data_IF_082048278143
#
_entry.id   IF_082048278143
#
_cell.length_a   1.000
_cell.length_b   1.000
_cell.length_c   1.000
_cell.angle_alpha   90.00
_cell.angle_beta   90.00
_cell.angle_gamma   90.00
#
_symmetry.space_group_name_H-M   'P 1'
#
loop_
_entity.id
_entity.type
_entity.pdbx_description
1 polymer ?
#
# COMPACT_ATOMS: atom_id res chain seq x y z
N UNK A 1 1.20 -13.41 10.77
CA UNK A 1 1.18 -11.97 10.34
C UNK A 1 1.57 -10.71 11.13
N UNK A 2 2.78 -10.40 10.43
CA UNK A 2 3.25 -8.75 10.99
C UNK A 2 2.29 -8.20 11.32
N UNK A 3 2.64 -7.66 12.58
CA UNK A 3 1.38 -6.48 12.80
C UNK A 3 1.65 -5.45 12.05
N UNK A 4 2.41 -4.89 11.41
CA UNK A 4 2.28 -3.33 10.25
C UNK A 4 1.67 -4.09 9.16
N UNK A 5 1.83 -5.42 8.64
CA UNK A 5 0.37 -5.69 7.57
C UNK A 5 -0.93 -5.53 8.25
N UNK A 6 -1.36 -5.66 9.46
CA UNK A 6 -2.70 -5.78 10.06
C UNK A 6 -2.63 -4.11 10.21
N UNK A 7 -2.22 -3.04 10.38
CA UNK A 7 -2.42 -1.55 10.53
C UNK A 7 -2.46 -1.10 9.31
N UNK A 8 -1.75 -1.40 7.92
CA UNK A 8 -1.26 -1.49 6.89
C UNK A 8 -3.08 -1.97 6.13
N UNK A 9 -3.48 -3.27 6.51
CA UNK A 9 -4.81 -3.71 6.01
C UNK A 9 -6.02 -2.75 6.50
N UNK A 10 -5.86 -2.56 7.91
CA UNK A 10 -6.65 -1.54 8.77
C UNK A 10 -7.20 -0.26 7.60
N UNK A 11 -6.11 0.47 7.87
CA UNK A 11 -5.85 1.59 7.00
C UNK A 11 -7.12 1.75 5.61
N UNK A 12 -6.30 0.48 4.40
CA UNK A 12 -6.83 0.66 3.55
C UNK A 12 -8.33 0.07 3.58
N UNK A 13 -8.63 -0.35 4.54
CA UNK A 13 -10.25 -0.75 4.76
C UNK A 13 -10.89 0.64 5.14
N UNK A 14 -10.42 1.56 6.26
CA UNK A 14 -10.98 2.62 6.06
C UNK A 14 -10.82 3.88 5.35
N UNK A 15 -9.64 3.87 4.43
CA UNK A 15 -9.81 4.10 2.86
C UNK A 15 -11.26 3.73 2.30
N UNK A 16 -11.86 2.46 2.24
CA UNK A 16 -12.81 2.04 1.68
C UNK A 16 -14.31 2.19 2.02
N UNK A 17 -14.26 3.17 2.95
CA UNK A 17 -15.06 4.15 3.48
C UNK A 17 -15.39 5.47 2.48
N UNK A 18 -14.61 5.57 1.98
CA UNK A 18 -14.50 6.77 1.04
C UNK A 18 -14.78 6.34 -0.41
N UNK A 19 -16.51 6.42 -0.35
CA UNK A 19 -16.52 6.29 -2.17
C UNK A 19 -15.39 7.30 -3.25
N UNK A 20 -15.03 6.72 -3.88
CA UNK A 20 -14.44 7.76 -4.94
C UNK A 20 -15.50 7.32 -6.32
N UNK A 21 -15.27 8.22 -7.50
CA UNK A 21 -15.73 8.62 -8.00
C UNK A 21 -14.82 8.48 -9.79
N UNK A 22 -14.89 6.87 -10.45
CA UNK A 22 -14.11 6.48 -11.30
C UNK A 22 -15.49 6.62 -12.66
N UNK A 23 -15.25 7.25 -13.72
CA UNK A 23 -15.60 7.19 -14.92
C UNK A 23 -17.16 7.43 -14.55
N UNK A 24 -18.07 8.37 -13.52
CA UNK A 24 -18.44 8.59 -12.92
C UNK A 24 -19.53 8.09 -12.35
N UNK A 25 -18.91 6.56 -11.84
CA UNK A 25 -19.41 5.92 -10.58
C UNK A 25 -18.70 5.95 -9.65
N UNK A 26 -19.82 5.97 -8.67
CA UNK A 26 -18.99 5.62 -6.85
C UNK A 26 -18.66 4.15 -6.88
N UNK A 27 -17.30 3.97 -6.94
CA UNK A 27 -16.35 2.55 -5.95
C UNK A 27 -16.18 2.58 -5.09
N UNK A 28 -15.77 1.40 -4.05
CA UNK A 28 -15.03 1.32 -3.55
C UNK A 28 -13.71 0.92 -3.55
N UNK A 29 -12.29 2.01 -3.04
CA UNK A 29 -11.10 1.72 -3.18
C UNK A 29 -10.60 0.43 -4.00
N UNK A 30 -10.74 -0.66 -2.36
CA UNK A 30 -11.02 -1.83 -2.71
C UNK A 30 -10.95 -2.66 -3.95
N UNK A 31 -12.36 -2.28 -4.71
CA UNK A 31 -12.48 -3.01 -6.22
C UNK A 31 -11.04 -2.22 -7.22
N UNK A 32 -10.23 -1.13 -6.82
CA UNK A 32 -9.34 -0.35 -7.73
C UNK A 32 -8.61 -1.19 -7.71
N UNK A 33 -7.59 -1.43 -6.80
CA UNK A 33 -6.62 -2.38 -6.46
C UNK A 33 -7.05 -3.79 -5.71
N UNK A 34 -6.01 -4.27 -5.30
CA UNK A 34 -5.41 -5.64 -4.68
C UNK A 34 -4.03 -5.77 -4.08
N UNK A 35 -4.28 -6.15 -3.17
CA UNK A 35 -2.80 -6.81 -2.23
C UNK A 35 -2.63 -8.45 -2.13
N UNK A 36 -1.28 -8.74 -2.31
CA UNK A 36 -1.12 -10.02 -2.13
C UNK A 36 0.40 -9.56 -0.69
N UNK A 37 -0.01 -10.47 -0.10
CA UNK A 37 0.58 -10.72 1.30
C UNK A 37 2.04 -11.41 1.13
N UNK A 38 2.55 -12.07 0.47
CA UNK A 38 3.53 -13.12 0.18
C UNK A 38 4.57 -13.16 -1.44
N UNK A 39 5.35 -12.06 -2.05
CA UNK A 39 5.56 -11.46 -1.38
C UNK A 39 4.39 -10.01 -1.31
N UNK A 40 4.59 -9.44 -0.35
CA UNK A 40 3.75 -8.03 -0.11
C UNK A 40 3.57 -6.95 -1.16
N UNK A 41 2.57 -7.03 -2.26
CA UNK A 41 2.54 -6.37 -3.16
C UNK A 41 1.44 -5.54 -3.40
N UNK A 42 1.45 -4.36 -4.24
CA UNK A 42 -0.15 -3.86 -5.18
C UNK A 42 -0.76 -3.88 -6.29
N UNK A 43 -1.12 -4.20 -6.96
CA UNK A 43 -2.13 -4.12 -7.84
C UNK A 43 -3.02 -3.31 -8.09
N UNK A 44 -2.74 -2.28 -9.25
CA UNK A 44 -3.95 -1.35 -9.20
C UNK A 44 -4.46 -1.84 -10.87
N UNK A 45 -5.70 -1.66 -10.53
CA UNK A 45 -6.85 -1.47 -11.91
C UNK A 45 -6.59 -0.74 -13.20
N UNK A 46 -6.42 -0.46 -14.29
CA UNK A 46 -6.22 0.09 -15.23
C UNK A 46 -6.59 1.39 -15.13
N UNK A 47 -8.19 1.47 -14.66
CA UNK A 47 -9.19 2.45 -14.84
C UNK A 47 -8.94 3.36 -13.51
N UNK A 48 -8.11 2.58 -12.30
CA UNK A 48 -7.92 3.23 -11.43
C UNK A 48 -7.26 4.82 -11.02
N UNK A 49 -8.27 5.63 -10.48
CA UNK A 49 -7.88 7.15 -11.00
C UNK A 49 -6.56 7.55 -9.98
N UNK A 50 -5.66 8.25 -10.21
CA UNK A 50 -4.41 8.68 -10.28
C UNK A 50 -4.48 8.98 -8.63
N UNK A 51 -5.20 9.94 -8.15
CA UNK A 51 -5.46 10.14 -6.54
C UNK A 51 -5.40 8.96 -5.93
N UNK A 52 -6.15 8.17 -6.12
CA UNK A 52 -6.50 7.03 -5.27
C UNK A 52 -5.14 5.98 -4.82
N UNK A 53 -4.16 5.95 -6.42
CA UNK A 53 -3.16 5.03 -6.32
C UNK A 53 -2.37 6.38 -5.66
N UNK A 54 -2.31 7.19 -5.36
CA UNK A 54 -1.06 8.07 -4.25
C UNK A 54 -1.29 7.60 -3.22
N UNK A 55 -2.59 7.64 -2.61
CA UNK A 55 -3.28 7.45 -1.40
C UNK A 55 -2.84 6.15 -1.03
N UNK A 56 -3.22 5.29 -1.64
CA UNK A 56 -2.88 3.60 -1.22
C UNK A 56 -1.60 3.77 -0.95
N UNK A 57 -0.67 4.44 -2.18
CA UNK A 57 1.07 4.43 -2.36
C UNK A 57 1.17 5.08 -0.76
N UNK A 58 0.71 6.59 -0.52
CA UNK A 58 1.25 6.66 1.09
C UNK A 58 0.80 5.92 2.00
N UNK A 59 -0.16 5.19 2.32
CA UNK A 59 -0.73 4.27 3.32
C UNK A 59 0.65 3.31 3.35
N UNK A 60 1.08 2.69 2.18
CA UNK A 60 1.66 1.64 2.11
C UNK A 60 3.45 2.28 2.30
N UNK A 61 3.93 3.10 2.07
CA UNK A 61 5.17 3.94 2.27
C UNK A 61 5.29 4.15 4.02
N UNK A 62 3.82 4.50 4.66
CA UNK A 62 4.13 4.51 5.82
C UNK A 62 4.33 3.30 6.97
N UNK A 63 4.04 2.35 6.13
CA UNK A 63 4.56 0.88 7.11
C UNK A 63 5.43 0.39 6.08
N UNK A 64 5.56 0.47 4.70
CA UNK A 64 7.00 0.23 4.45
C UNK A 64 8.10 0.87 4.78
N UNK A 65 8.14 1.72 5.44
CA UNK A 65 9.06 2.44 5.63
C UNK A 65 9.14 2.83 6.90
N UNK A 66 8.74 2.09 7.82
CA UNK A 66 8.74 1.88 9.47
C UNK A 66 10.28 0.77 9.17
N UNK A 67 11.21 1.42 9.64
CA UNK A 67 12.39 0.59 9.58
C UNK A 67 12.19 -0.40 10.56
N UNK A 68 11.91 -1.42 10.57
CA UNK A 68 12.13 -2.77 11.12
C UNK A 68 13.60 -2.20 11.42
N UNK A 69 14.70 -2.15 12.23
CA UNK A 69 16.07 -2.30 12.73
C UNK A 69 16.87 -3.98 11.79
N UNK A 70 17.30 -3.55 10.93
CA UNK A 70 18.06 -4.47 10.22
C UNK A 70 19.14 -3.19 9.47
N UNK A 71 20.49 -3.16 10.88
CA UNK A 71 21.70 -2.95 10.47
C UNK A 71 21.96 -2.96 8.94
N UNK A 72 21.70 -1.90 8.50
CA UNK A 72 22.58 -2.22 6.92
C UNK A 72 24.30 -1.99 7.55
N UNK A 73 25.15 -3.29 7.68
CA UNK A 73 26.58 -2.89 7.73
C UNK A 73 26.48 -3.10 6.36
N UNK A 74 26.58 -2.02 5.97
CA UNK A 74 27.17 -2.10 4.26
C UNK A 74 28.82 -2.88 4.70
N UNK A 75 28.78 -3.73 3.51
CA UNK A 75 29.98 -4.41 3.32
C UNK A 75 30.94 -3.76 2.66
N UNK A 76 31.71 -2.85 3.54
CA UNK A 76 32.52 -2.38 3.01
C UNK A 76 34.04 -2.97 2.56
N UNK A 77 34.03 -3.93 1.46
CA UNK A 77 34.98 -4.78 0.94
C UNK A 77 35.78 -3.77 0.17
N UNK A 78 36.65 -2.92 0.03
CA UNK A 78 37.99 -2.43 -0.79
C UNK A 78 38.99 -2.12 -0.23
N UNK A 79 40.13 -3.01 0.33
CA UNK A 79 41.63 -2.60 -0.34
C UNK A 79 42.45 -3.48 1.04
#
# INVERSE_FOLDING_TARGET
MDENIIKLVRDLNDLDRQLVKVEGKMIKPSQCFRYETDPFHFMFNTNCPEELKQQVQSIFDRYKYMPSHKNDTSSQRVR
#
